data_IF_598910210018
#
_entry.id   IF_598910210018
#
_cell.length_a   1.000
_cell.length_b   1.000
_cell.length_c   1.000
_cell.angle_alpha   90.00
_cell.angle_beta   90.00
_cell.angle_gamma   90.00
#
_symmetry.space_group_name_H-M   'P 1'
#
loop_
_entity.id
_entity.type
_entity.pdbx_description
1 polymer ?
#
# COMPACT_ATOMS: atom_id res chain seq x y z
N UNK A 1 -20.04 6.93 36.53
CA UNK A 1 -19.58 7.90 35.14
C UNK A 1 -18.79 6.19 34.64
N UNK A 2 -19.56 5.61 34.16
CA UNK A 2 -18.76 4.54 33.52
C UNK A 2 -17.99 4.52 31.99
N UNK A 3 -17.03 4.14 32.25
CA UNK A 3 -15.98 4.43 31.23
C UNK A 3 -16.28 3.08 29.59
N UNK A 4 -17.42 3.75 28.84
CA UNK A 4 -17.11 2.54 28.23
C UNK A 4 -16.42 2.96 27.23
N UNK A 5 -15.56 2.46 27.00
CA UNK A 5 -14.26 2.34 25.64
C UNK A 5 -15.07 1.14 25.04
N UNK A 6 -15.78 1.43 23.94
CA UNK A 6 -15.73 0.53 22.97
C UNK A 6 -14.53 -0.54 22.85
N UNK A 7 -14.70 -1.87 22.80
CA UNK A 7 -12.92 -1.96 22.27
C UNK A 7 -13.41 -2.72 21.09
N UNK A 8 -12.93 -1.38 20.53
CA UNK A 8 -12.41 -1.82 18.34
C UNK A 8 -11.49 -3.39 18.42
N UNK A 9 -12.26 -3.77 18.06
CA UNK A 9 -12.34 -5.07 17.25
C UNK A 9 -11.04 -4.89 16.63
N UNK A 10 -9.75 -5.75 17.17
CA UNK A 10 -8.44 -5.87 16.33
C UNK A 10 -8.75 -6.58 15.25
N UNK A 11 -8.12 -5.37 14.21
CA UNK A 11 -8.18 -5.80 12.65
C UNK A 11 -7.21 -7.10 12.79
N UNK A 12 -7.35 -8.32 11.61
CA UNK A 12 -6.01 -9.74 11.69
C UNK A 12 -5.09 -8.72 10.97
N UNK A 13 -3.99 -9.28 11.16
CA UNK A 13 -2.59 -9.08 10.21
C UNK A 13 -2.65 -9.54 9.18
N UNK A 14 -2.55 -8.38 8.01
CA UNK A 14 -2.36 -9.24 6.49
C UNK A 14 -0.78 -8.47 6.08
N UNK A 15 -0.07 -9.50 5.72
CA UNK A 15 0.81 -8.70 4.77
C UNK A 15 1.36 -8.83 3.46
N UNK A 16 1.65 -7.47 2.58
CA UNK A 16 1.13 -7.42 1.36
C UNK A 16 3.10 -7.14 1.04
N UNK A 17 3.67 -7.45 -0.45
CA UNK A 17 4.51 -7.77 -0.90
C UNK A 17 4.73 -6.46 -2.53
N UNK A 18 5.12 -5.77 -2.70
CA UNK A 18 5.75 -4.52 -3.59
C UNK A 18 6.66 -5.46 -4.37
N UNK A 19 6.33 -6.07 -5.61
CA UNK A 19 7.01 -7.24 -6.71
C UNK A 19 7.20 -6.37 -7.96
N UNK A 20 7.83 -5.77 -8.35
CA UNK A 20 7.61 -5.37 -9.40
C UNK A 20 8.70 -6.07 -10.52
N UNK A 21 8.48 -5.93 -11.85
CA UNK A 21 9.22 -6.75 -12.60
C UNK A 21 10.12 -6.22 -13.28
N UNK A 22 11.38 -6.41 -12.83
CA UNK A 22 12.48 -5.51 -12.84
C UNK A 22 13.66 -6.69 -13.57
N UNK A 23 13.16 -8.58 -13.62
CA UNK A 23 13.95 -9.43 -14.18
C UNK A 23 13.15 -9.86 -14.97
N UNK A 24 14.15 -11.23 -15.88
CA UNK A 24 12.82 -12.11 -16.70
C UNK A 24 11.28 -12.77 -16.20
N UNK A 25 10.74 -12.72 -16.79
CA UNK A 25 9.33 -13.16 -16.35
C UNK A 25 9.72 -14.84 -16.04
N UNK A 26 10.65 -15.72 -15.82
CA UNK A 26 10.61 -16.60 -15.27
C UNK A 26 10.98 -16.61 -13.81
N UNK A 27 12.32 -15.58 -13.60
CA UNK A 27 11.95 -15.70 -12.29
C UNK A 27 11.31 -14.93 -11.49
N UNK A 28 10.70 -13.73 -12.14
CA UNK A 28 9.52 -12.83 -11.21
C UNK A 28 8.56 -14.03 -10.75
N UNK A 29 8.07 -14.87 -12.00
CA UNK A 29 6.80 -15.90 -11.75
C UNK A 29 7.46 -16.85 -10.69
N UNK A 30 8.36 -17.19 -10.41
CA UNK A 30 8.88 -18.11 -9.44
C UNK A 30 9.45 -17.46 -8.01
N UNK A 31 9.45 -15.63 -7.95
CA UNK A 31 9.57 -15.20 -6.45
C UNK A 31 8.26 -15.30 -5.96
N UNK A 32 6.85 -14.83 -6.87
CA UNK A 32 5.91 -14.77 -6.54
C UNK A 32 5.04 -15.80 -5.98
N UNK A 33 5.40 -17.21 -6.68
CA UNK A 33 4.97 -18.60 -5.84
C UNK A 33 5.66 -18.33 -4.73
N UNK A 34 7.09 -18.30 -4.69
CA UNK A 34 7.40 -18.29 -3.13
C UNK A 34 6.87 -17.67 -1.91
N UNK A 35 6.60 -16.41 -2.37
CA UNK A 35 5.84 -15.42 -1.75
C UNK A 35 4.31 -15.61 -1.34
N UNK A 36 3.81 -16.33 -2.36
CA UNK A 36 2.36 -16.87 -1.72
C UNK A 36 2.61 -18.66 -0.80
N UNK A 37 3.29 -18.96 -1.27
CA UNK A 37 4.38 -20.24 -0.23
C UNK A 37 4.14 -19.55 1.17
N UNK A 38 5.20 -18.44 0.96
CA UNK A 38 4.70 -18.21 2.75
C UNK A 38 4.45 -17.39 3.17
N UNK A 39 3.04 -17.09 2.75
CA UNK A 39 2.04 -16.62 3.97
C UNK A 39 1.56 -15.17 3.70
N UNK A 40 2.18 -14.56 2.54
CA UNK A 40 1.86 -13.31 2.33
C UNK A 40 0.54 -13.18 2.15
N UNK A 41 -0.37 -12.31 1.95
CA UNK A 41 -1.69 -11.98 1.73
C UNK A 41 -2.09 -11.39 0.43
N UNK A 42 -0.65 -10.65 0.42
CA UNK A 42 -1.20 -9.63 -1.04
C UNK A 42 -0.19 -9.48 -1.84
N UNK A 43 0.01 -9.66 -3.00
CA UNK A 43 0.73 -9.33 -4.07
C UNK A 43 0.37 -7.61 -4.80
N UNK A 44 1.68 -6.68 -4.41
CA UNK A 44 1.22 -5.17 -4.47
C UNK A 44 2.28 -4.83 -6.00
N UNK A 45 1.35 -3.67 -6.85
CA UNK A 45 2.44 -3.53 -8.15
C UNK A 45 2.44 -1.81 -8.15
N UNK A 46 3.54 -1.14 -8.21
CA UNK A 46 3.91 0.16 -8.26
C UNK A 46 3.44 1.03 -9.99
N UNK A 47 2.75 1.61 -10.01
CA UNK A 47 2.53 2.31 -11.12
C UNK A 47 3.52 3.48 -11.79
N UNK A 48 4.28 2.51 -11.97
CA UNK A 48 5.42 3.06 -12.49
C UNK A 48 5.93 2.85 -14.35
N UNK A 49 5.41 4.16 -14.77
CA UNK A 49 5.59 3.85 -16.78
C UNK A 49 7.00 3.52 -17.15
N UNK A 50 7.79 3.15 -18.01
CA UNK A 50 8.95 2.75 -18.29
C UNK A 50 9.77 1.93 -17.61
N UNK A 51 9.45 1.98 -16.09
CA UNK A 51 10.26 0.92 -15.62
C UNK A 51 9.92 -0.48 -15.24
N UNK A 52 8.93 -1.08 -15.59
CA UNK A 52 8.21 -2.32 -15.60
C UNK A 52 6.91 -2.23 -16.46
N UNK A 53 6.12 -3.47 -16.91
CA UNK A 53 5.00 -3.35 -17.32
C UNK A 53 4.02 -3.12 -17.23
N UNK A 54 2.82 -2.77 -17.32
CA UNK A 54 1.43 -1.98 -16.79
C UNK A 54 1.22 -2.77 -15.54
N UNK A 55 0.71 -2.42 -14.49
CA UNK A 55 -0.39 -3.06 -13.21
C UNK A 55 -0.80 -4.12 -13.80
N UNK A 56 -1.68 -3.79 -14.71
CA UNK A 56 -3.23 -4.52 -14.83
C UNK A 56 -3.23 -5.93 -15.65
N UNK A 57 -2.09 -5.86 -16.17
CA UNK A 57 -1.96 -7.39 -17.00
C UNK A 57 -0.83 -8.08 -16.02
N UNK A 58 -0.24 -7.42 -15.34
CA UNK A 58 0.68 -7.86 -14.44
C UNK A 58 -0.17 -8.47 -13.28
N UNK A 59 -0.81 -7.85 -12.74
CA UNK A 59 -1.93 -8.32 -11.81
C UNK A 59 -2.59 -9.66 -12.32
N UNK A 60 -3.50 -9.45 -13.42
CA UNK A 60 -4.40 -10.60 -14.21
C UNK A 60 -3.23 -11.61 -13.81
N UNK A 61 -2.20 -11.61 -14.20
CA UNK A 61 -0.78 -12.67 -14.41
C UNK A 61 -0.36 -13.67 -13.79
N UNK A 62 0.08 -12.21 -12.18
CA UNK A 62 -0.31 -13.06 -10.81
C UNK A 62 -1.38 -13.66 -10.44
N UNK A 63 -2.62 -13.10 -10.17
CA UNK A 63 -3.58 -14.22 -9.94
C UNK A 63 -4.01 -15.30 -10.31
N UNK A 64 -3.72 -15.14 -11.75
CA UNK A 64 -3.57 -16.40 -12.40
C UNK A 64 -2.94 -17.72 -12.08
N UNK A 65 -1.64 -17.10 -11.50
CA UNK A 65 -0.52 -18.21 -10.78
C UNK A 65 -0.49 -18.58 -9.99
N UNK A 66 -1.29 -18.00 -8.61
CA UNK A 66 -0.91 -17.87 -7.50
C UNK A 66 -2.38 -17.80 -6.66
N UNK A 67 -2.96 -18.23 -5.55
CA UNK A 67 -4.05 -17.27 -4.42
C UNK A 67 -3.88 -16.23 -4.02
N UNK A 68 -2.84 -15.56 -4.22
CA UNK A 68 -2.80 -14.07 -3.57
C UNK A 68 -3.90 -13.12 -3.55
N UNK A 69 -4.20 -12.45 -3.28
CA UNK A 69 -5.15 -11.32 -3.16
C UNK A 69 -3.34 -10.17 -4.61
N UNK A 70 -4.17 -9.45 -5.30
CA UNK A 70 -3.25 -8.73 -6.20
C UNK A 70 -3.88 -7.47 -5.96
N UNK A 71 -3.16 -6.14 -5.59
CA UNK A 71 -3.74 -4.95 -5.60
C UNK A 71 -2.50 -3.96 -6.57
N UNK A 72 -3.10 -2.83 -6.61
CA UNK A 72 -1.51 -1.58 -7.13
C UNK A 72 -1.38 -0.63 -6.04
N UNK A 73 -0.21 -0.23 -6.07
CA UNK A 73 0.58 -0.05 -4.96
C UNK A 73 1.39 1.38 -5.35
N UNK A 74 0.95 2.35 -5.53
CA UNK A 74 -0.61 2.68 -6.47
C UNK A 74 -0.72 3.52 -7.54
N UNK A 75 -2.33 3.24 -8.16
CA UNK A 75 -2.34 4.08 -9.16
C UNK A 75 -2.06 5.45 -9.22
N UNK A 76 -1.38 6.19 -9.73
CA UNK A 76 -0.90 7.72 -9.63
C UNK A 76 -2.29 8.61 -10.22
N UNK A 77 -3.09 9.22 -9.96
CA UNK A 77 -4.82 9.63 -10.65
C UNK A 77 -4.19 10.76 -11.74
N UNK A 78 -3.01 11.48 -11.68
CA UNK A 78 -2.73 12.17 -13.12
C UNK A 78 -2.17 11.42 -14.20
N UNK A 79 -1.94 9.97 -13.96
CA UNK A 79 -1.55 9.25 -15.26
C UNK A 79 -2.17 8.43 -16.29
N UNK A 80 -3.81 8.51 -15.82
CA UNK A 80 -4.52 7.78 -15.86
C UNK A 80 -6.22 8.40 -16.01
N UNK A 81 -6.76 8.61 -16.99
CA UNK A 81 -8.33 9.07 -16.88
C UNK A 81 -9.31 7.87 -16.17
N UNK A 82 -10.33 9.03 -14.93
CA UNK A 82 -10.98 8.48 -13.89
C UNK A 82 -11.42 6.79 -14.20
N UNK A 83 -12.32 7.16 -15.37
CA UNK A 83 -13.11 6.46 -16.18
C UNK A 83 -12.42 4.83 -16.57
N UNK A 84 -11.04 5.09 -17.24
CA UNK A 84 -10.26 4.07 -17.22
C UNK A 84 -9.48 3.48 -16.27
N UNK A 85 -9.15 4.10 -15.23
CA UNK A 85 -9.02 3.56 -13.80
C UNK A 85 -9.86 2.62 -13.15
N UNK A 86 -10.94 3.25 -13.06
CA UNK A 86 -12.39 2.50 -12.66
C UNK A 86 -12.79 0.81 -13.52
N UNK A 87 -12.87 1.72 -14.72
CA UNK A 87 -12.99 0.57 -15.81
C UNK A 87 -11.84 -1.01 -15.42
N UNK A 88 -10.79 -0.85 -15.36
CA UNK A 88 -9.83 -1.47 -14.96
C UNK A 88 -9.53 -2.39 -13.74
N UNK A 89 -10.07 -1.42 -12.99
CA UNK A 89 -9.99 -1.62 -11.19
C UNK A 89 -11.13 -2.78 -11.20
N UNK A 90 -12.50 -2.38 -11.52
CA UNK A 90 -14.14 -3.44 -11.79
C UNK A 90 -13.22 -4.95 -12.83
N UNK A 91 -12.76 -4.52 -13.73
CA UNK A 91 -12.62 -5.61 -14.27
C UNK A 91 -11.27 -6.83 -13.66
N UNK A 92 -10.61 -6.20 -12.68
CA UNK A 92 -9.42 -6.91 -12.42
C UNK A 92 -10.48 -7.66 -11.17
N UNK A 93 -11.38 -6.57 -10.57
CA UNK A 93 -11.88 -7.57 -9.48
C UNK A 93 -12.38 -8.41 -9.77
N UNK A 94 -13.26 -8.40 -11.66
CA UNK A 94 -14.16 -9.54 -12.06
C UNK A 94 -13.31 -10.77 -12.17
N UNK A 95 -11.93 -10.38 -12.86
CA UNK A 95 -11.05 -11.23 -13.39
C UNK A 95 -10.43 -12.35 -12.76
N UNK A 96 -10.13 -11.45 -11.17
CA UNK A 96 -9.61 -12.32 -9.82
C UNK A 96 -10.74 -12.35 -8.96
N UNK A 97 -11.94 -12.99 -9.27
CA UNK A 97 -12.85 -13.25 -8.20
C UNK A 97 -12.83 -12.55 -6.95
N UNK A 98 -13.00 -11.47 -7.43
CA UNK A 98 -12.61 -10.54 -5.72
C UNK A 98 -11.39 -10.79 -4.99
N UNK A 99 -10.53 -10.55 -6.00
CA UNK A 99 -9.06 -10.81 -5.14
C UNK A 99 -8.29 -9.39 -5.40
N UNK A 100 -8.85 -8.69 -6.23
CA UNK A 100 -8.20 -6.96 -6.52
C UNK A 100 -8.55 -6.14 -5.66
N UNK A 101 -7.31 -5.21 -4.63
CA UNK A 101 -7.48 -4.34 -4.02
C UNK A 101 -6.84 -3.03 -5.60
N UNK A 102 -7.62 -1.77 -5.59
CA UNK A 102 -6.80 -0.83 -5.72
C UNK A 102 -6.45 0.43 -4.97
N UNK A 103 -5.34 0.06 -5.32
CA UNK A 103 -3.84 1.31 -4.61
C UNK A 103 -4.31 2.62 -5.35
N UNK A 104 -5.33 3.81 -4.78
CA UNK A 104 -5.14 4.96 -5.60
C UNK A 104 -4.37 6.13 -4.95
N UNK A 105 -3.60 7.12 -5.37
CA UNK A 105 -3.01 8.19 -4.52
C UNK A 105 -2.94 9.04 -5.76
N UNK A 106 -2.67 10.65 -5.55
CA UNK A 106 -2.58 11.62 -6.00
C UNK A 106 -1.36 11.35 -7.16
N UNK A 107 -0.39 10.67 -7.12
CA UNK A 107 1.03 10.78 -7.76
C UNK A 107 2.08 11.04 -6.74
N UNK A 108 3.31 10.25 -6.63
CA UNK A 108 4.87 10.68 -6.07
C UNK A 108 5.38 12.11 -6.34
N UNK A 109 6.08 12.36 -5.36
CA UNK A 109 6.99 13.77 -5.68
C UNK A 109 7.53 13.76 -6.74
N UNK A 110 7.53 14.90 -7.94
CA UNK A 110 7.95 14.87 -8.61
C UNK A 110 7.36 14.00 -10.09
N UNK A 111 6.06 13.70 -9.99
CA UNK A 111 4.84 13.29 -10.75
C UNK A 111 4.69 14.34 -11.72
N UNK A 112 4.90 15.99 -11.72
CA UNK A 112 4.83 16.70 -12.81
C UNK A 112 5.57 16.33 -13.61
N UNK A 113 7.15 16.21 -13.47
CA UNK A 113 8.53 16.11 -14.15
C UNK A 113 8.53 14.97 -15.23
N UNK A 114 7.62 13.65 -14.93
CA UNK A 114 6.93 12.19 -15.14
C UNK A 114 6.62 12.51 -16.21
N UNK A 115 5.13 13.45 -16.19
CA UNK A 115 3.80 14.02 -16.92
C UNK A 115 4.57 14.70 -17.98
N UNK A 116 5.21 15.97 -17.89
CA UNK A 116 5.93 16.41 -18.86
C UNK A 116 7.09 15.25 -19.73
N UNK A 117 7.41 14.39 -19.38
CA UNK A 117 8.37 13.61 -20.18
C UNK A 117 7.72 12.29 -20.97
N UNK A 118 6.37 12.51 -20.15
CA UNK A 118 5.50 11.56 -21.31
C UNK A 118 4.51 12.40 -22.51
N UNK A 119 4.57 13.73 -22.45
CA UNK A 119 3.92 14.08 -23.14
C UNK A 119 2.39 14.67 -22.52
N UNK A 120 2.06 14.38 -21.37
CA UNK A 120 0.60 14.64 -20.77
C UNK A 120 0.61 15.84 -19.95
N UNK A 121 -1.22 16.35 -20.02
CA UNK A 121 -0.81 17.71 -18.85
C UNK A 121 -0.41 17.83 -17.76
N UNK A 122 -0.01 18.53 -16.97
CA UNK A 122 0.42 19.01 -15.80
C UNK A 122 -0.79 18.86 -15.08
N UNK A 123 -1.46 18.14 -13.94
CA UNK A 123 -2.80 18.75 -13.39
C UNK A 123 -1.93 19.26 -12.19
N UNK A 124 -2.69 19.76 -11.59
CA UNK A 124 -3.06 20.76 -10.30
C UNK A 124 -3.04 19.81 -9.05
N UNK A 125 -2.59 19.92 -7.89
CA UNK A 125 -3.31 19.28 -6.43
C UNK A 125 -4.55 18.99 -6.56
N UNK A 126 -5.44 19.98 -6.36
CA UNK A 126 -6.49 19.46 -6.28
C UNK A 126 -7.51 19.17 -7.16
N UNK A 127 -6.99 19.39 -8.38
CA UNK A 127 -7.73 18.22 -9.69
C UNK A 127 -7.28 17.20 -9.47
N UNK A 128 -6.18 16.88 -8.99
CA UNK A 128 -5.80 14.79 -9.14
C UNK A 128 -7.08 14.73 -8.06
N UNK A 129 -7.25 15.38 -6.66
CA UNK A 129 -8.15 15.02 -5.31
C UNK A 129 -9.34 14.71 -6.05
N UNK A 130 -9.70 15.46 -7.04
CA UNK A 130 -11.27 15.48 -8.13
C UNK A 130 -11.28 14.08 -8.78
N UNK A 131 -9.99 13.63 -9.55
CA UNK A 131 -9.79 12.93 -10.33
C UNK A 131 -10.03 11.24 -9.57
N UNK A 132 -9.17 11.43 -8.09
CA UNK A 132 -9.36 10.05 -7.52
C UNK A 132 -10.77 10.00 -6.81
N UNK A 133 -11.33 11.19 -6.49
CA UNK A 133 -12.70 10.66 -5.61
C UNK A 133 -14.05 10.41 -7.69
N UNK A 134 -13.47 10.64 -8.31
CA UNK A 134 -14.49 10.69 -9.54
C UNK A 134 -14.18 9.15 -10.16
N UNK A 135 -12.69 8.37 -9.96
CA UNK A 135 -12.18 7.49 -10.30
C UNK A 135 -13.54 6.24 -9.38
N UNK A 136 -13.29 6.53 -7.73
CA UNK A 136 -14.15 5.56 -6.94
C UNK A 136 -15.54 5.79 -6.37
N UNK A 137 -16.22 6.94 -7.37
CA UNK A 137 -17.02 7.00 -7.82
C UNK A 137 -17.90 6.28 -8.66
N UNK A 138 -16.64 6.34 -9.67
CA UNK A 138 -16.77 5.10 -11.19
C UNK A 138 -16.98 3.96 -11.12
N UNK A 139 -15.99 3.74 -10.09
CA UNK A 139 -15.58 2.57 -9.56
C UNK A 139 -16.83 1.62 -8.84
N UNK A 140 -17.62 2.23 -7.93
CA UNK A 140 -19.01 2.17 -7.30
C UNK A 140 -19.93 1.95 -8.21
N UNK A 141 -20.02 2.45 -9.15
CA UNK A 141 -21.24 2.37 -10.12
C UNK A 141 -21.24 1.00 -10.79
N UNK A 142 -19.80 0.84 -11.42
CA UNK A 142 -19.24 -0.45 -12.31
C UNK A 142 -19.80 -1.56 -11.26
N UNK A 143 -19.26 -1.54 -9.82
CA UNK A 143 -19.24 -2.48 -9.10
C UNK A 143 -20.90 -2.88 -8.55
N UNK A 144 -21.34 -1.79 -8.77
CA UNK A 144 -22.98 -2.29 -8.38
C UNK A 144 -23.12 -2.92 -6.48
N UNK A 145 -24.45 -3.34 -6.80
CA UNK A 145 -24.71 -4.18 -5.32
C UNK A 145 -24.24 -5.63 -5.38
N UNK A 146 -23.28 -6.12 -6.59
CA UNK A 146 -22.94 -7.26 -6.58
C UNK A 146 -21.31 -7.58 -6.45
N UNK A 147 -20.76 -6.55 -6.18
CA UNK A 147 -18.83 -6.32 -6.19
C UNK A 147 -18.68 -5.21 -5.71
N UNK A 148 -18.00 -5.43 -4.24
CA UNK A 148 -16.84 -4.32 -3.70
C UNK A 148 -15.72 -4.38 -4.25
N UNK A 149 -14.99 -3.62 -4.86
CA UNK A 149 -13.61 -3.59 -5.36
C UNK A 149 -13.35 -2.69 -3.91
N UNK A 150 -12.18 -3.75 -3.09
CA UNK A 150 -11.41 -2.58 -1.83
C UNK A 150 -10.10 -1.50 -2.41
N UNK A 151 -10.76 -0.22 -1.79
CA UNK A 151 -10.25 0.84 -2.06
C UNK A 151 -9.17 1.50 -1.23
N UNK A 152 -7.68 1.01 -1.30
CA UNK A 152 -6.37 1.38 -0.54
C UNK A 152 -5.69 2.69 -1.10
N UNK A 153 -6.29 4.10 -0.25
CA UNK A 153 -5.57 5.30 -0.78
C UNK A 153 -4.51 5.64 0.17
N UNK A 154 -3.49 5.98 -0.53
CA UNK A 154 -2.42 6.81 -0.44
C UNK A 154 -2.40 8.93 0.12
N UNK A 155 -2.65 8.18 1.13
CA UNK A 155 -3.09 10.17 1.97
C UNK A 155 -1.86 11.08 2.16
N UNK A 156 -1.53 11.83 2.09
CA UNK A 156 -0.75 13.55 2.80
C UNK A 156 -1.05 14.77 2.40
N UNK A 157 -1.61 14.93 3.89
CA UNK A 157 -2.13 16.40 4.46
C UNK A 157 -3.70 16.09 4.42
N UNK A 158 -4.23 17.32 5.26
CA UNK A 158 -5.68 16.98 5.67
C UNK A 158 -6.33 16.97 4.44
N UNK A 159 -6.40 17.53 3.78
CA UNK A 159 -7.16 17.40 2.76
C UNK A 159 -7.60 16.15 1.60
N UNK A 160 -6.39 15.03 1.59
CA UNK A 160 -6.16 13.65 1.10
C UNK A 160 -6.88 12.77 2.53
N UNK A 161 -6.39 13.38 3.20
CA UNK A 161 -7.30 12.61 4.94
C UNK A 161 -8.48 12.37 4.40
N UNK A 162 -9.42 13.44 4.61
CA UNK A 162 -10.56 14.03 4.35
C UNK A 162 -10.91 12.83 3.50
N UNK A 163 -10.95 13.03 2.50
CA UNK A 163 -11.58 12.20 0.93
C UNK A 163 -11.21 11.04 1.49
N UNK A 164 -9.96 10.49 2.11
CA UNK A 164 -9.87 8.84 2.44
C UNK A 164 -10.74 8.56 3.27
N UNK A 165 -11.04 9.37 3.59
CA UNK A 165 -12.27 9.07 5.16
C UNK A 165 -13.44 9.00 4.87
N UNK A 166 -13.92 9.69 3.76
CA UNK A 166 -15.15 9.11 3.06
C UNK A 166 -15.37 8.09 2.40
N UNK A 167 -14.20 7.83 1.60
CA UNK A 167 -14.09 6.54 0.40
C UNK A 167 -13.26 5.46 0.59
N UNK A 168 -11.85 5.14 1.30
CA UNK A 168 -11.49 4.33 1.44
C UNK A 168 -11.87 3.25 2.46
N UNK A 169 -11.69 1.90 2.08
CA UNK A 169 -11.48 0.87 2.99
C UNK A 169 -9.62 0.80 3.88
N UNK A 170 -8.95 1.01 3.46
CA UNK A 170 -7.59 1.22 3.93
C UNK A 170 -7.53 2.24 3.38
N UNK A 171 -6.31 2.79 4.13
CA UNK A 171 -5.24 4.01 4.31
C UNK A 171 -4.25 3.67 4.81
N UNK A 172 -3.23 4.48 3.86
CA UNK A 172 -1.57 4.49 4.16
C UNK A 172 -1.17 5.52 4.10
N UNK A 173 -0.76 6.26 5.11
CA UNK A 173 0.26 7.32 4.89
C UNK A 173 1.56 7.53 4.20
N UNK A 174 1.57 8.53 2.76
CA UNK A 174 2.79 8.79 2.10
C UNK A 174 3.53 9.29 3.42
N UNK A 175 4.46 8.84 3.78
CA UNK A 175 5.15 9.34 4.97
C UNK A 175 6.51 9.33 4.05
N UNK A 176 7.72 10.20 3.84
CA UNK A 176 9.09 10.08 3.82
C UNK A 176 9.79 9.00 5.24
N UNK A 177 10.80 8.50 4.74
CA UNK A 177 11.41 7.58 5.07
C UNK A 177 11.86 7.94 6.60
N UNK A 178 12.45 9.34 6.93
CA UNK A 178 13.03 10.15 7.83
C UNK A 178 12.12 10.78 9.27
N UNK A 179 10.86 10.56 8.59
CA UNK A 179 9.74 11.14 9.31
C UNK A 179 9.81 10.29 11.38
N UNK A 180 9.54 10.82 11.94
CA UNK A 180 10.03 10.58 13.40
C UNK A 180 8.58 9.90 13.93
N UNK A 181 8.60 9.09 14.87
CA UNK A 181 7.38 8.11 15.00
C UNK A 181 6.38 9.39 15.94
N UNK A 182 6.53 10.05 16.25
CA UNK A 182 6.04 10.70 17.26
C UNK A 182 5.15 11.44 16.20
N UNK A 183 5.55 12.09 15.18
CA UNK A 183 4.76 13.02 13.60
C UNK A 183 3.69 12.09 13.35
N UNK A 184 3.73 10.67 12.89
CA UNK A 184 3.02 9.25 12.70
C UNK A 184 2.23 9.36 13.54
N UNK A 185 2.53 9.13 15.03
CA UNK A 185 1.28 8.93 15.50
C UNK A 185 0.48 9.96 16.24
N UNK A 186 1.09 11.43 15.76
CA UNK A 186 0.04 12.02 15.74
C UNK A 186 -1.00 12.19 14.39
N UNK A 187 -0.07 11.98 13.29
CA UNK A 187 -1.64 12.43 12.20
C UNK A 187 -1.97 10.83 12.31
N UNK A 188 -1.86 9.68 12.32
CA UNK A 188 -2.67 8.49 12.52
C UNK A 188 -3.74 8.69 13.90
N UNK A 189 -3.45 9.53 15.35
CA UNK A 189 -4.43 9.60 16.25
C UNK A 189 -5.34 11.29 15.03
N UNK A 190 -5.23 12.17 14.40
CA UNK A 190 -5.85 12.60 13.86
C UNK A 190 -7.30 12.52 12.87
N UNK A 191 -6.30 11.39 12.29
CA UNK A 191 -6.92 10.61 11.21
C UNK A 191 -8.41 9.84 11.71
N UNK A 192 -7.70 8.90 12.98
CA UNK A 192 -8.51 8.16 13.32
C UNK A 192 -9.81 8.79 14.06
N UNK A 193 -9.67 9.73 14.53
CA UNK A 193 -10.58 10.55 15.10
C UNK A 193 -11.48 11.13 14.04
N UNK A 194 -11.40 11.32 12.58
CA UNK A 194 -12.38 11.11 12.12
C UNK A 194 -12.92 10.04 11.54
N UNK A 195 -12.32 8.74 10.90
CA UNK A 195 -12.93 7.13 10.59
C UNK A 195 -11.89 6.41 10.86
N UNK A 196 -12.63 5.27 11.39
CA UNK A 196 -11.87 4.08 12.07
C UNK A 196 -11.80 3.25 10.41
N UNK A 197 -11.11 2.77 9.82
CA UNK A 197 -10.93 1.62 8.93
C UNK A 197 -9.09 1.45 8.90
N UNK A 198 -8.93 0.07 7.89
CA UNK A 198 -8.02 -0.76 8.21
C UNK A 198 -6.68 0.85 7.76
N UNK A 199 -5.35 0.61 8.65
CA UNK A 199 -4.00 1.50 8.50
C UNK A 199 -3.47 0.53 7.72
N UNK A 200 -2.17 0.77 6.81
CA UNK A 200 -1.57 0.16 6.30
C UNK A 200 -0.29 0.98 6.39
N UNK A 201 0.94 0.31 7.13
CA UNK A 201 2.07 0.75 6.94
C UNK A 201 3.08 0.43 5.77
N UNK A 202 3.58 1.12 4.96
CA UNK A 202 4.95 1.15 4.30
C UNK A 202 6.13 0.73 4.80
N UNK A 203 6.78 -0.43 4.73
CA UNK A 203 8.08 -0.36 5.32
C UNK A 203 8.75 -1.01 4.42
N UNK A 204 10.37 0.19 4.20
CA UNK A 204 11.21 0.33 3.75
C UNK A 204 12.76 -0.49 3.68
N UNK A 205 12.71 -1.02 5.19
CA UNK A 205 14.25 -1.14 5.64
C UNK A 205 13.87 -2.40 6.76
N UNK A 206 14.55 -3.19 6.41
CA UNK A 206 14.55 -4.52 7.37
C UNK A 206 16.25 -4.46 7.54
N UNK A 207 16.42 -4.17 9.04
CA UNK A 207 17.86 -3.86 9.61
C UNK A 207 18.61 -3.31 9.06
N UNK A 208 19.70 -3.63 8.42
CA UNK A 208 20.49 -2.54 6.56
C UNK A 208 20.04 -2.62 5.66
N UNK A 209 19.05 -3.45 5.09
CA UNK A 209 18.81 -3.86 3.97
C UNK A 209 17.57 -2.42 3.73
N UNK A 210 17.78 -1.94 2.77
CA UNK A 210 16.67 -1.11 2.10
C UNK A 210 15.92 -1.76 0.64
N UNK A 211 14.90 -1.86 0.99
CA UNK A 211 14.12 -2.27 -0.24
C UNK A 211 14.16 -1.21 -0.97
N UNK A 212 14.43 -1.20 -2.56
CA UNK A 212 14.57 -0.77 -3.89
C UNK A 212 12.98 0.04 -4.32
N UNK A 213 12.75 1.23 -4.59
CA UNK A 213 11.66 1.85 -4.97
C UNK A 213 10.58 2.04 -3.52
N UNK A 214 11.21 1.26 -2.72
CA UNK A 214 10.38 1.33 -1.81
C UNK A 214 10.79 3.11 -0.86
N UNK A 215 12.24 3.04 -0.81
CA UNK A 215 12.87 4.29 -0.12
C UNK A 215 13.95 5.29 -1.35
N UNK A 216 14.20 6.06 -0.97
CA UNK A 216 15.42 6.58 -1.96
C UNK A 216 16.82 5.88 -1.55
N UNK A 217 17.28 5.82 -2.88
CA UNK A 217 18.77 4.97 -2.49
C UNK A 217 19.76 4.98 -1.74
N UNK A 218 19.84 6.28 -1.27
CA UNK A 218 20.57 7.22 -0.39
C UNK A 218 19.95 7.22 1.44
N UNK A 219 19.06 6.36 1.33
CA UNK A 219 18.15 6.26 2.42
C UNK A 219 19.22 5.60 3.67
N UNK A 220 19.42 6.59 5.11
CA UNK A 220 20.58 5.66 5.59
C UNK A 220 19.80 4.96 7.07
N UNK A 221 20.18 3.72 7.14
CA UNK A 221 18.98 2.93 7.76
C UNK A 221 19.59 3.44 9.53
N UNK A 222 21.20 3.60 9.63
CA UNK A 222 21.11 4.34 11.04
C UNK A 222 20.58 5.49 11.40
N UNK A 223 20.34 6.50 10.30
CA UNK A 223 19.68 7.73 10.37
C UNK A 223 18.16 7.39 10.88
N UNK A 224 17.16 6.47 10.54
CA UNK A 224 15.93 6.05 10.77
C UNK A 224 16.12 5.34 12.15
N UNK A 225 16.82 4.71 12.22
CA UNK A 225 17.15 3.89 13.77
C UNK A 225 17.07 5.40 14.92
N UNK A 226 17.88 6.02 14.89
CA UNK A 226 18.17 7.55 15.33
C UNK A 226 16.81 8.23 15.51
N UNK A 227 16.34 8.14 14.47
CA UNK A 227 14.67 8.64 14.53
C UNK A 227 13.54 8.20 14.68
N UNK A 228 13.77 7.17 15.33
CA UNK A 228 12.67 6.04 15.61
C UNK A 228 11.93 6.07 14.24
N UNK A 229 12.05 5.69 13.32
CA UNK A 229 11.69 5.68 11.82
C UNK A 229 10.87 4.38 11.87
N UNK A 230 8.89 4.78 11.78
CA UNK A 230 8.32 3.47 11.19
C UNK A 230 8.83 2.88 9.49
N UNK A 231 9.87 3.46 8.91
CA UNK A 231 9.83 3.38 7.63
C UNK A 231 11.27 1.69 7.86
N UNK A 232 11.56 1.81 9.56
CA UNK A 232 12.42 0.56 9.69
C UNK A 232 12.09 -0.33 10.34
N UNK A 233 12.33 -2.23 10.36
CA UNK A 233 11.89 -2.62 11.53
C UNK A 233 13.32 -3.32 11.23
N UNK A 234 13.46 -4.37 12.62
CA UNK A 234 14.63 -4.96 13.20
C UNK A 234 15.33 -5.99 12.21
N UNK A 235 16.14 -6.83 12.12
CA UNK A 235 16.54 -7.78 11.07
C UNK A 235 16.01 -8.95 11.94
N UNK A 236 16.32 -9.29 13.38
CA UNK A 236 16.05 -10.66 14.19
C UNK A 236 14.74 -10.43 14.42
N UNK A 237 13.86 -11.67 13.57
CA UNK A 237 12.19 -11.88 13.20
C UNK A 237 12.15 -12.13 14.36
N UNK A 238 12.19 -11.92 15.78
CA UNK A 238 11.23 -11.84 16.96
C UNK A 238 10.92 -10.52 17.46
N UNK A 239 12.66 -9.63 17.28
CA UNK A 239 12.33 -8.33 17.53
C UNK A 239 11.43 -7.39 16.45
N UNK A 240 10.94 -8.06 15.26
CA UNK A 240 10.46 -7.48 14.38
C UNK A 240 9.04 -7.99 14.33
N UNK A 241 9.07 -9.10 15.16
CA UNK A 241 7.22 -9.19 15.17
C UNK A 241 6.77 -8.27 16.54
N UNK A 242 7.62 -8.35 17.72
CA UNK A 242 7.24 -7.42 18.39
C UNK A 242 6.81 -5.92 18.30
N UNK A 243 7.85 -5.73 17.76
CA UNK A 243 7.25 -3.89 16.93
C UNK A 243 6.34 -4.29 15.91
N UNK A 244 6.06 -5.13 15.26
CA UNK A 244 4.60 -5.09 14.71
C UNK A 244 3.64 -4.85 15.30
N UNK A 245 3.62 -5.86 16.17
CA UNK A 245 2.44 -5.95 17.43
C UNK A 245 2.43 -5.03 18.27
N UNK A 246 3.41 -4.11 18.80
CA UNK A 246 3.50 -2.69 19.05
C UNK A 246 2.93 -1.67 18.45
N UNK A 247 3.08 -1.63 17.24
CA UNK A 247 2.21 -0.80 16.12
C UNK A 247 1.76 -0.88 16.10
N UNK A 248 0.22 -2.22 15.86
CA UNK A 248 -0.82 -2.33 16.29
C UNK A 248 -1.63 -1.88 17.11
N UNK A 249 -0.78 -1.69 18.45
CA UNK A 249 -1.71 -1.77 19.97
C UNK A 249 -1.51 -0.33 19.80
N UNK A 250 -0.73 0.01 19.13
CA UNK A 250 -0.52 1.92 19.77
C UNK A 250 -0.74 2.71 18.95
N UNK A 251 -0.53 2.49 17.68
CA UNK A 251 -1.19 3.27 16.24
C UNK A 251 -2.03 2.49 15.27
N UNK A 252 -2.60 1.01 15.46
CA UNK A 252 -3.57 0.55 15.07
C UNK A 252 -3.56 -0.40 13.57
N UNK A 253 -1.99 0.22 13.19
CA UNK A 253 -1.94 -0.89 11.74
C UNK A 253 -1.65 -1.76 12.06
N UNK A 254 -2.42 -2.31 10.98
CA UNK A 254 -2.48 -3.88 10.79
C UNK A 254 -2.06 -4.47 9.53
N UNK A 255 -2.53 -3.53 8.08
CA UNK A 255 -1.32 -3.99 6.77
C UNK A 255 -0.29 -3.22 6.77
N UNK A 256 0.58 -4.23 6.53
CA UNK A 256 2.10 -3.85 6.34
C UNK A 256 2.77 -4.22 4.88
N UNK A 257 3.07 -3.52 4.27
CA UNK A 257 3.75 -3.70 2.77
C UNK A 257 5.38 -3.38 2.73
N UNK A 258 6.13 -4.32 2.25
CA UNK A 258 7.32 -4.46 2.17
C UNK A 258 7.48 -4.58 0.90
N UNK A 259 9.18 -4.48 0.21
CA UNK A 259 9.65 -5.00 -0.79
C UNK A 259 10.15 -6.03 -1.22
N UNK A 260 10.12 -6.46 -2.08
CA UNK A 260 10.10 -8.19 -2.46
C UNK A 260 11.54 -8.59 -2.36
N UNK A 261 12.29 -7.69 -2.26
CA UNK A 261 13.82 -8.26 -1.75
C UNK A 261 14.29 -8.12 -0.36
N UNK A 262 13.39 -7.72 0.59
CA UNK A 262 13.55 -8.08 2.13
C UNK A 262 12.52 -9.04 2.68
N UNK A 263 11.73 -9.34 1.40
CA UNK A 263 10.53 -9.98 2.40
C UNK A 263 10.76 -11.55 2.68
N UNK A 264 12.21 -11.89 2.15
CA UNK A 264 12.49 -13.53 2.64
C UNK A 264 13.03 -13.30 4.38
N UNK A 265 13.58 -12.54 4.83
CA UNK A 265 14.03 -12.67 5.56
C UNK A 265 12.96 -11.80 6.83
N UNK A 266 11.63 -11.69 6.79
CA UNK A 266 10.55 -11.31 7.04
C UNK A 266 9.31 -13.09 7.19
N UNK A 267 9.79 -13.85 6.56
CA UNK A 267 8.84 -15.21 6.52
C UNK A 267 8.72 -15.43 7.59
N UNK A 268 9.57 -15.70 8.71
CA UNK A 268 8.96 -16.29 10.11
C UNK A 268 8.02 -15.27 10.65
N UNK A 269 7.98 -13.88 10.63
CA UNK A 269 7.20 -13.02 10.91
C UNK A 269 5.83 -13.06 10.27
N UNK A 270 5.84 -13.37 9.25
CA UNK A 270 4.23 -13.64 8.41
C UNK A 270 3.94 -14.92 9.13
N UNK A 271 4.56 -16.01 9.07
CA UNK A 271 4.27 -17.27 9.44
C UNK A 271 3.77 -17.18 10.75
N UNK A 272 4.24 -16.21 11.35
CA UNK A 272 3.99 -16.24 12.83
C UNK A 272 2.45 -15.32 13.01
N UNK A 273 2.28 -14.24 12.33
CA UNK A 273 1.37 -13.05 12.62
C UNK A 273 0.21 -12.96 11.77
N UNK A 274 0.30 -13.61 10.97
CA UNK A 274 -0.39 -13.44 9.58
C UNK A 274 -1.85 -14.09 9.68
N UNK A 275 -3.33 -13.02 9.59
CA UNK A 275 -4.21 -13.96 10.56
C UNK A 275 -4.82 -13.62 11.90
N UNK A 276 -3.52 -13.28 13.16
CA UNK A 276 -3.91 -13.23 14.07
C UNK A 276 -4.36 -11.75 14.73
#
# INVERSE_FOLDING_TARGET
MTDSRTTRGTRPFRFGVTVPIRTDLPTWRDRIRRLADSGYSTLLMPDVPRWQPAPGPTLALAAALTDLRVGTWVYASPLRPAWSTAWEAHSLSVVTEGRFEMGLGTGRPGIEDELRELGMPVVPPSERLTQVRETVTMLRELDGPALHTPVVMAVHGPKAQALAADLADTVTFALMPGEARVDVEQLVREFRAIRDVELSQHVAVIGDAVAPFMAPPDTDPAALRAADSLAILPDDPVAAAEEIQRRREELGFSYFVFGAEVSGSLAPVVAELAGT
#
